data_IF_690848834479
#
_entry.id   IF_690848834479
#
_cell.length_a   1.000
_cell.length_b   1.000
_cell.length_c   1.000
_cell.angle_alpha   90.00
_cell.angle_beta   90.00
_cell.angle_gamma   90.00
#
_symmetry.space_group_name_H-M   'P 1'
#
loop_
_entity.id
_entity.type
_entity.pdbx_description
1 polymer ?
#
# COMPACT_ATOMS: atom_id res chain seq x y z
N UNK A 1 -3.86 80.39 13.32
CA UNK A 1 -4.88 81.35 14.28
C UNK A 1 -6.62 80.52 13.78
N UNK A 2 -7.20 79.64 14.49
CA UNK A 2 -8.51 78.84 14.53
C UNK A 2 -8.47 77.78 14.14
N UNK A 3 -8.47 76.72 15.49
CA UNK A 3 -9.84 76.07 16.05
C UNK A 3 -9.76 74.55 15.46
N UNK A 4 -9.48 73.53 16.10
CA UNK A 4 -10.38 72.51 16.71
C UNK A 4 -11.38 71.75 16.29
N UNK A 5 -12.15 70.45 16.39
CA UNK A 5 -11.70 69.37 17.28
C UNK A 5 -12.11 68.60 17.14
N UNK A 6 -11.66 67.39 18.07
CA UNK A 6 -11.31 66.42 17.72
C UNK A 6 -12.92 65.33 17.65
N UNK A 7 -12.92 63.89 17.43
CA UNK A 7 -13.53 62.84 18.22
C UNK A 7 -12.51 61.92 18.24
N UNK A 8 -12.27 60.97 19.19
CA UNK A 8 -11.88 60.14 19.61
C UNK A 8 -12.89 58.87 19.96
N UNK A 9 -13.28 57.79 19.69
CA UNK A 9 -14.12 56.76 20.45
C UNK A 9 -13.00 55.43 20.34
N UNK A 10 -12.86 54.81 21.34
CA UNK A 10 -11.80 53.93 22.29
C UNK A 10 -13.50 52.99 22.84
N UNK A 11 -13.10 51.83 22.49
CA UNK A 11 -14.20 50.54 23.51
C UNK A 11 -13.74 49.42 22.81
N UNK A 12 -12.85 48.61 23.62
CA UNK A 12 -12.61 47.62 24.34
C UNK A 12 -13.43 46.35 24.24
N UNK A 13 -13.12 45.14 24.56
CA UNK A 13 -13.74 43.75 23.44
C UNK A 13 -14.46 43.27 24.45
N UNK A 14 -15.11 42.11 23.27
CA UNK A 14 -16.07 41.03 24.34
C UNK A 14 -15.37 39.72 23.09
N UNK A 15 -14.66 38.73 23.90
CA UNK A 15 -15.64 37.79 25.04
C UNK A 15 -16.25 36.88 24.34
N UNK A 16 -16.02 35.79 24.01
CA UNK A 16 -16.69 34.57 24.29
C UNK A 16 -15.85 32.84 23.44
N UNK A 17 -15.90 31.98 24.69
CA UNK A 17 -16.04 30.53 23.85
C UNK A 17 -14.92 30.68 22.57
N UNK A 18 -13.96 29.42 22.79
CA UNK A 18 -13.80 27.81 23.02
C UNK A 18 -14.75 27.41 22.57
N UNK A 19 -14.65 26.73 21.74
CA UNK A 19 -15.37 26.04 21.04
C UNK A 19 -14.82 24.25 20.49
N UNK A 20 -13.78 23.85 21.65
CA UNK A 20 -13.11 22.55 21.90
C UNK A 20 -14.37 21.62 21.45
N UNK A 21 -14.38 21.35 20.17
CA UNK A 21 -15.04 20.06 20.07
C UNK A 21 -14.16 18.50 20.00
N UNK A 22 -14.45 18.20 21.56
CA UNK A 22 -14.33 17.11 22.40
C UNK A 22 -15.83 16.22 21.75
N UNK A 23 -15.42 15.37 20.55
CA UNK A 23 -16.23 13.94 20.65
C UNK A 23 -15.68 12.94 21.48
N UNK A 24 -16.43 13.21 22.65
CA UNK A 24 -16.66 12.15 23.40
C UNK A 24 -17.32 10.80 22.56
N UNK A 25 -17.04 10.10 22.08
CA UNK A 25 -17.63 8.79 21.20
C UNK A 25 -17.65 8.13 22.45
N UNK A 26 -18.54 7.23 23.31
CA UNK A 26 -18.87 6.57 24.44
C UNK A 26 -19.04 5.41 23.15
N UNK A 27 -18.11 4.18 23.65
CA UNK A 27 -18.29 2.93 23.26
C UNK A 27 -19.69 2.14 23.73
N UNK A 28 -20.32 2.17 22.14
CA UNK A 28 -21.00 0.61 22.40
C UNK A 28 -20.75 -0.27 21.63
N UNK A 29 -20.47 -1.54 22.35
CA UNK A 29 -20.30 -3.06 21.76
C UNK A 29 -21.90 -3.07 21.23
N UNK A 30 -22.05 -3.63 20.00
CA UNK A 30 -22.93 -4.21 19.18
C UNK A 30 -22.35 -5.16 18.11
N UNK A 31 -22.81 -6.39 18.40
CA UNK A 31 -22.24 -7.22 17.04
C UNK A 31 -23.38 -7.14 16.10
N UNK A 32 -22.53 -7.26 14.75
CA UNK A 32 -23.35 -6.94 13.88
C UNK A 32 -22.58 -7.94 12.46
N UNK A 33 -21.93 -8.98 13.34
CA UNK A 33 -21.70 -10.37 11.61
C UNK A 33 -22.74 -10.89 11.03
N UNK A 34 -23.19 -10.29 10.25
CA UNK A 34 -24.10 -11.60 9.11
C UNK A 34 -24.84 -11.16 7.92
N UNK A 35 -24.56 -9.55 8.14
CA UNK A 35 -25.26 -9.21 6.37
C UNK A 35 -24.44 -9.15 5.49
N UNK A 36 -23.01 -8.86 5.30
CA UNK A 36 -22.23 -8.77 4.26
C UNK A 36 -21.87 -10.03 3.15
N UNK A 37 -21.88 -10.88 3.99
CA UNK A 37 -21.87 -12.38 3.26
C UNK A 37 -23.11 -12.79 1.65
N UNK A 38 -23.83 -12.42 1.70
CA UNK A 38 -25.34 -11.96 0.99
C UNK A 38 -25.10 -12.05 -0.69
N UNK A 39 -24.45 -10.47 -0.66
CA UNK A 39 -24.44 -9.95 -1.89
C UNK A 39 -23.37 -10.86 -2.75
N UNK A 40 -22.22 -11.50 -2.75
CA UNK A 40 -21.58 -12.15 -4.06
C UNK A 40 -21.60 -13.19 -4.23
N UNK A 41 -23.32 -13.73 -4.09
CA UNK A 41 -24.15 -14.46 -4.94
C UNK A 41 -25.03 -13.86 -6.12
N UNK A 42 -24.84 -12.71 -5.82
CA UNK A 42 -26.26 -11.62 -7.31
C UNK A 42 -25.42 -11.68 -8.29
N UNK A 43 -23.82 -11.73 -8.60
CA UNK A 43 -22.86 -11.53 -9.64
C UNK A 43 -22.65 -12.51 -10.64
N UNK A 44 -23.60 -13.55 -10.16
CA UNK A 44 -23.56 -14.86 -11.35
C UNK A 44 -24.62 -15.64 -12.27
N UNK A 45 -25.69 -14.72 -11.83
CA UNK A 45 -27.05 -14.68 -13.15
C UNK A 45 -26.31 -14.09 -14.72
N UNK A 46 -25.99 -14.87 -15.03
CA UNK A 46 -25.81 -14.36 -16.59
C UNK A 46 -26.73 -14.55 -17.55
N UNK A 47 -26.63 -13.38 -17.99
CA UNK A 47 -28.11 -12.87 -19.04
C UNK A 47 -27.53 -14.08 -20.75
N UNK A 48 -29.18 -15.04 -20.71
CA UNK A 48 -29.20 -15.47 -21.77
C UNK A 48 -30.72 -14.84 -22.42
N UNK A 49 -30.35 -14.15 -23.16
CA UNK A 49 -31.63 -13.33 -24.02
C UNK A 49 -32.78 -14.39 -24.60
N UNK A 50 -33.69 -14.26 -24.64
CA UNK A 50 -34.75 -14.38 -25.69
C UNK A 50 -35.17 -16.33 -25.31
N UNK A 51 -36.62 -16.36 -24.94
CA UNK A 51 -37.68 -16.86 -25.77
C UNK A 51 -39.14 -17.33 -24.59
N UNK A 52 -40.05 -16.92 -24.56
CA UNK A 52 -40.77 -17.53 -24.00
C UNK A 52 -41.84 -18.49 -24.62
N UNK A 53 -42.14 -19.67 -24.07
CA UNK A 53 -43.51 -19.75 -23.77
C UNK A 53 -43.75 -20.97 -22.87
N UNK A 54 -44.60 -20.73 -22.07
CA UNK A 54 -46.10 -21.56 -21.33
C UNK A 54 -45.05 -22.63 -20.55
N UNK A 55 -45.65 -22.90 -19.58
CA UNK A 55 -45.74 -23.91 -18.44
C UNK A 55 -45.07 -25.55 -18.01
N UNK A 56 -44.57 -24.98 -17.03
CA UNK A 56 -44.16 -26.24 -15.78
C UNK A 56 -43.49 -26.35 -15.35
N UNK A 57 -43.24 -27.74 -14.05
CA UNK A 57 -43.77 -27.42 -12.37
C UNK A 57 -42.66 -27.15 -11.20
N UNK A 58 -43.31 -27.05 -10.56
CA UNK A 58 -42.46 -26.59 -9.10
C UNK A 58 -41.71 -27.75 -8.66
N UNK A 59 -40.10 -27.80 -8.75
CA UNK A 59 -39.29 -28.91 -8.42
C UNK A 59 -38.42 -29.04 -9.40
N UNK A 60 -38.06 -27.40 -9.58
CA UNK A 60 -36.53 -27.49 -10.32
C UNK A 60 -35.71 -27.32 -9.90
N UNK A 61 -34.63 -28.61 -9.92
CA UNK A 61 -33.15 -28.97 -9.26
C UNK A 61 -32.42 -27.39 -10.25
N UNK A 62 -31.75 -26.38 -9.42
CA UNK A 62 -30.69 -25.39 -10.54
C UNK A 62 -29.65 -26.37 -10.92
N UNK A 63 -30.09 -26.88 -12.23
CA UNK A 63 -28.86 -27.42 -13.01
C UNK A 63 -27.73 -26.76 -13.06
N UNK A 64 -26.63 -26.60 -12.38
CA UNK A 64 -25.51 -25.82 -12.69
C UNK A 64 -24.62 -26.71 -13.39
N UNK A 65 -23.63 -25.74 -14.49
CA UNK A 65 -22.81 -26.26 -15.46
C UNK A 65 -21.72 -27.02 -14.78
N UNK A 66 -21.35 -28.15 -14.47
CA UNK A 66 -20.22 -28.59 -14.46
C UNK A 66 -19.21 -28.08 -14.64
N UNK A 67 -18.78 -27.00 -15.04
CA UNK A 67 -18.13 -25.74 -14.47
C UNK A 67 -17.91 -24.89 -13.45
N UNK A 68 -18.81 -24.44 -13.28
CA UNK A 68 -19.76 -23.66 -12.04
C UNK A 68 -19.16 -24.52 -10.68
N UNK A 69 -19.85 -25.75 -10.86
CA UNK A 69 -20.02 -26.40 -9.80
C UNK A 69 -17.88 -26.93 -9.75
N UNK A 70 -17.62 -26.77 -10.51
CA UNK A 70 -16.53 -27.24 -10.31
C UNK A 70 -15.16 -26.10 -9.66
N UNK A 71 -15.56 -24.75 -10.31
CA UNK A 71 -15.07 -23.68 -9.53
C UNK A 71 -15.65 -23.26 -8.11
N UNK A 72 -16.60 -23.94 -7.89
CA UNK A 72 -16.93 -24.05 -6.30
C UNK A 72 -16.50 -24.37 -5.33
N UNK A 73 -16.76 -26.35 -6.02
CA UNK A 73 -15.81 -26.92 -5.12
C UNK A 73 -13.60 -26.61 -4.83
N UNK A 74 -13.38 -26.18 -5.94
CA UNK A 74 -12.00 -25.30 -6.13
C UNK A 74 -11.76 -24.37 -5.10
N UNK A 75 -12.98 -23.52 -4.92
CA UNK A 75 -12.81 -22.35 -4.14
C UNK A 75 -13.03 -22.74 -2.47
N UNK A 76 -14.27 -23.58 -2.51
CA UNK A 76 -14.85 -24.19 -0.83
C UNK A 76 -12.86 -24.73 -0.69
N UNK A 77 -12.41 -25.52 -1.74
CA UNK A 77 -11.17 -26.45 -1.20
C UNK A 77 -9.77 -25.08 -1.05
N UNK A 78 -10.19 -24.18 -1.51
CA UNK A 78 -9.13 -22.83 -1.45
C UNK A 78 -9.33 -22.40 0.51
N UNK A 79 -10.52 -22.38 0.28
CA UNK A 79 -11.09 -21.38 1.60
C UNK A 79 -10.88 -21.95 2.50
N UNK A 80 -10.93 -24.12 3.01
CA UNK A 80 -10.93 -24.28 3.96
C UNK A 80 -9.13 -24.64 3.98
N UNK A 81 -8.35 -24.99 3.02
CA UNK A 81 -7.39 -25.04 2.82
C UNK A 81 -6.41 -23.95 3.67
N UNK A 82 -7.16 -22.76 3.37
CA UNK A 82 -6.87 -21.24 3.67
C UNK A 82 -7.05 -21.05 5.50
N UNK A 83 -8.72 -21.49 5.84
CA UNK A 83 -8.65 -21.76 7.39
C UNK A 83 -7.63 -22.80 8.35
N UNK A 84 -7.03 -23.84 7.57
CA UNK A 84 -6.41 -25.15 8.37
C UNK A 84 -5.07 -24.75 8.09
N UNK A 85 -4.09 -24.27 7.20
CA UNK A 85 -3.24 -23.10 6.83
C UNK A 85 -2.97 -22.31 8.41
N UNK A 86 -4.08 -20.98 8.51
CA UNK A 86 -4.03 -19.99 9.76
C UNK A 86 -4.35 -20.71 10.84
N UNK A 87 -4.74 -22.05 11.16
CA UNK A 87 -4.98 -22.79 12.70
C UNK A 87 -3.14 -23.59 12.75
N UNK A 88 -3.05 -24.00 11.63
CA UNK A 88 -1.71 -24.58 12.11
C UNK A 88 -0.47 -23.52 12.19
N UNK A 89 -0.93 -22.26 11.10
CA UNK A 89 0.19 -21.40 11.46
C UNK A 89 0.11 -20.75 12.95
N UNK A 90 -1.11 -20.36 13.17
CA UNK A 90 -1.50 -20.02 14.54
C UNK A 90 -0.92 -20.90 16.12
N UNK A 91 -1.24 -22.26 15.59
CA UNK A 91 -0.44 -23.03 17.02
C UNK A 91 1.20 -22.97 16.67
N UNK A 92 1.41 -23.14 15.40
CA UNK A 92 3.26 -22.90 15.15
C UNK A 92 4.03 -21.71 15.93
N UNK A 93 2.77 -20.78 15.46
CA UNK A 93 3.11 -19.20 16.51
C UNK A 93 3.07 -19.62 17.90
N UNK A 94 1.57 -20.28 18.52
CA UNK A 94 1.85 -20.27 20.57
C UNK A 94 3.25 -20.84 20.40
N UNK A 95 3.52 -22.20 19.54
CA UNK A 95 5.00 -22.67 20.38
C UNK A 95 6.06 -22.53 20.17
N UNK A 96 5.96 -21.42 19.11
CA UNK A 96 7.18 -20.85 19.48
C UNK A 96 7.35 -19.39 20.10
N UNK A 97 6.48 -18.85 20.70
CA UNK A 97 6.23 -18.17 21.96
C UNK A 97 6.28 -18.81 23.02
N UNK A 98 6.23 -20.59 23.07
CA UNK A 98 6.49 -20.64 24.43
C UNK A 98 7.62 -21.14 24.75
N UNK A 99 8.60 -21.66 23.64
CA UNK A 99 10.09 -21.53 23.86
C UNK A 99 10.96 -20.41 24.05
N UNK A 100 10.18 -19.22 22.98
CA UNK A 100 10.76 -18.04 23.44
C UNK A 100 10.84 -17.60 24.82
N UNK A 101 9.96 -17.86 25.60
CA UNK A 101 9.86 -17.24 27.10
C UNK A 101 11.04 -17.60 27.96
N UNK A 102 11.98 -18.33 27.72
CA UNK A 102 12.93 -18.19 28.59
C UNK A 102 14.32 -16.98 28.30
N UNK A 103 13.78 -16.59 27.12
CA UNK A 103 14.94 -15.60 27.54
C UNK A 103 15.15 -13.77 26.99
N UNK A 104 14.16 -13.12 26.92
CA UNK A 104 13.53 -11.80 27.59
C UNK A 104 12.39 -10.95 27.82
N UNK A 105 12.46 -10.49 28.48
CA UNK A 105 10.87 -9.99 29.04
C UNK A 105 10.55 -9.45 27.66
N UNK A 106 9.66 -10.52 27.09
CA UNK A 106 8.68 -9.66 26.24
C UNK A 106 7.64 -8.36 26.32
N UNK A 107 7.89 -7.13 26.52
CA UNK A 107 6.98 -6.17 26.12
C UNK A 107 5.40 -6.85 25.80
N UNK A 108 4.19 -6.50 26.35
CA UNK A 108 2.84 -7.47 26.12
C UNK A 108 2.68 -6.37 24.61
N UNK A 109 1.61 -6.84 23.49
CA UNK A 109 1.59 -6.64 22.47
C UNK A 109 0.45 -5.67 22.32
N UNK A 110 0.03 -4.68 23.40
CA UNK A 110 -0.29 -3.80 23.19
C UNK A 110 0.41 -2.19 23.36
N UNK A 111 1.81 -3.11 24.33
CA UNK A 111 3.10 -1.81 24.29
C UNK A 111 3.87 -2.01 23.08
N UNK A 112 3.78 -2.92 22.43
CA UNK A 112 4.90 -3.25 21.26
C UNK A 112 3.40 -2.61 19.85
N UNK A 113 2.31 -2.38 20.17
CA UNK A 113 1.62 -1.36 19.25
C UNK A 113 2.06 -0.43 19.59
N UNK A 114 2.16 0.13 20.76
CA UNK A 114 1.98 1.57 20.60
C UNK A 114 3.68 2.37 20.71
N UNK A 115 4.84 1.15 20.92
CA UNK A 115 6.07 1.77 19.97
C UNK A 115 5.95 1.82 18.57
N UNK A 116 5.45 1.01 17.65
CA UNK A 116 5.09 1.20 16.49
C UNK A 116 4.42 1.78 15.78
N UNK A 117 3.08 2.83 16.78
CA UNK A 117 2.69 3.59 16.43
C UNK A 117 3.72 5.44 16.94
N UNK A 118 4.11 5.36 17.80
CA UNK A 118 5.09 6.31 17.99
C UNK A 118 6.08 6.51 17.03
N UNK A 119 7.01 5.41 16.83
CA UNK A 119 7.87 5.07 15.46
C UNK A 119 7.27 6.07 14.53
N UNK A 120 6.40 5.48 14.03
CA UNK A 120 5.43 5.77 12.60
C UNK A 120 5.46 7.48 12.87
N UNK A 121 4.56 7.82 13.67
CA UNK A 121 4.46 9.36 13.90
C UNK A 121 5.17 9.89 14.14
N UNK A 122 6.74 9.71 14.60
CA UNK A 122 7.80 10.60 14.50
C UNK A 122 8.74 10.22 13.25
N UNK A 123 8.26 9.63 12.36
CA UNK A 123 8.70 9.56 10.88
C UNK A 123 8.15 10.34 10.04
N UNK A 124 6.98 11.54 10.51
CA UNK A 124 6.06 12.26 9.72
C UNK A 124 7.43 13.37 9.67
N UNK A 125 8.23 13.78 10.30
CA UNK A 125 9.00 14.81 10.79
C UNK A 125 10.26 14.52 10.48
N UNK A 126 11.13 13.46 10.77
CA UNK A 126 12.50 13.13 10.90
C UNK A 126 12.96 12.16 9.63
N UNK A 127 12.34 11.76 9.13
CA UNK A 127 12.17 10.49 7.82
C UNK A 127 11.75 10.79 6.45
N UNK A 128 12.68 10.12 5.54
CA UNK A 128 12.33 10.39 4.29
C UNK A 128 10.46 10.17 3.74
N UNK A 129 10.34 10.93 2.78
CA UNK A 129 8.83 10.59 2.40
C UNK A 129 8.48 9.72 1.26
N UNK A 130 7.70 9.11 1.30
CA UNK A 130 7.32 8.00 0.49
C UNK A 130 6.01 8.04 -0.16
N UNK A 131 6.19 8.62 -1.70
CA UNK A 131 4.91 9.23 -2.22
C UNK A 131 4.37 8.15 -3.08
N UNK A 132 3.45 7.20 -3.25
CA UNK A 132 2.65 6.45 -4.47
C UNK A 132 2.25 7.21 -5.24
N UNK A 133 2.37 7.40 -6.26
CA UNK A 133 1.31 7.94 -7.37
C UNK A 133 0.54 7.84 -8.23
N UNK A 134 -0.56 8.31 -7.95
CA UNK A 134 -2.19 6.95 -7.85
C UNK A 134 -2.61 7.66 -9.33
N UNK A 135 -1.97 8.98 -9.45
CA UNK A 135 -2.83 9.65 -11.06
C UNK A 135 -2.98 8.82 -12.41
N UNK A 136 -2.33 7.88 -12.13
CA UNK A 136 -2.14 6.71 -13.60
C UNK A 136 -3.67 5.40 -13.24
N UNK A 137 -3.75 5.01 -12.56
CA UNK A 137 -4.93 4.09 -11.89
C UNK A 137 -5.88 3.69 -12.96
N UNK A 138 -6.39 5.08 -13.60
CA UNK A 138 -7.24 5.52 -14.66
C UNK A 138 -6.93 4.37 -16.27
N UNK A 139 -5.64 3.98 -16.17
CA UNK A 139 -5.34 3.06 -17.19
C UNK A 139 -5.42 2.09 -17.07
N UNK A 140 -5.82 1.77 -15.32
CA UNK A 140 -6.06 -0.25 -14.86
C UNK A 140 -6.73 -0.57 -15.12
N UNK A 141 -6.74 -2.03 -15.51
CA UNK A 141 -7.89 -2.64 -14.87
C UNK A 141 -8.44 -3.00 -13.77
N UNK A 142 -9.81 -3.52 -13.68
CA UNK A 142 -10.50 -3.51 -11.72
C UNK A 142 -9.32 -4.39 -10.86
N UNK A 143 -8.45 -5.43 -12.06
CA UNK A 143 -7.70 -6.78 -11.37
C UNK A 143 -6.42 -6.27 -10.86
N UNK A 144 -6.03 -5.63 -12.07
CA UNK A 144 -4.85 -4.57 -11.54
C UNK A 144 -5.05 -3.40 -10.75
N UNK A 145 -5.98 -2.99 -9.97
CA UNK A 145 -6.35 -2.03 -8.77
C UNK A 145 -6.36 -2.70 -8.33
N UNK A 146 -7.08 -4.06 -8.05
CA UNK A 146 -6.80 -5.15 -7.05
C UNK A 146 -5.22 -5.63 -6.61
N UNK A 147 -4.74 -5.50 -7.09
CA UNK A 147 -3.29 -5.89 -7.05
C UNK A 147 -2.23 -4.88 -6.54
N UNK A 148 -2.76 -3.63 -6.77
CA UNK A 148 -2.07 -2.35 -6.16
C UNK A 148 -2.88 -2.56 -5.24
N UNK A 149 -3.78 -2.20 -4.32
CA UNK A 149 -4.34 -1.84 -3.24
C UNK A 149 -4.02 -3.00 -2.17
N UNK A 150 -3.60 -4.12 -3.20
CA UNK A 150 -2.49 -5.34 -2.08
C UNK A 150 -1.36 -5.03 -1.75
N UNK A 151 -0.57 -4.68 -3.00
CA UNK A 151 1.05 -4.15 -2.74
C UNK A 151 0.82 -3.00 -1.74
N UNK A 152 0.26 -1.82 -1.78
CA UNK A 152 0.12 -0.74 -1.02
C UNK A 152 -0.35 -1.80 0.80
N UNK A 153 -0.98 -2.47 0.75
CA UNK A 153 -1.11 -3.60 2.11
C UNK A 153 0.49 -3.76 2.81
N UNK A 154 0.40 -4.46 1.75
CA UNK A 154 2.06 -5.27 2.06
C UNK A 154 3.02 -4.42 2.44
N UNK A 155 3.39 -3.30 1.63
CA UNK A 155 4.14 -1.88 1.57
C UNK A 155 4.25 -1.29 2.89
N UNK A 156 3.05 -0.90 3.33
CA UNK A 156 2.29 -0.21 4.49
C UNK A 156 2.57 -1.38 5.92
N UNK A 157 2.48 -2.51 5.49
CA UNK A 157 2.86 -3.77 6.90
C UNK A 157 4.23 -3.66 6.49
N UNK A 158 4.91 -3.55 5.89
CA UNK A 158 6.38 -3.63 5.73
C UNK A 158 7.15 -2.66 6.67
N UNK A 159 6.57 -1.38 5.92
CA UNK A 159 7.02 0.06 6.86
C UNK A 159 6.80 0.08 8.23
N UNK A 160 5.78 -0.49 8.88
CA UNK A 160 5.40 -0.53 10.40
C UNK A 160 5.97 -1.48 11.03
N UNK A 161 6.60 -2.21 9.75
CA UNK A 161 7.95 -3.16 10.93
C UNK A 161 9.14 -2.48 11.35
N UNK A 162 9.86 -1.82 9.98
CA UNK A 162 11.28 -1.55 9.87
C UNK A 162 11.63 -0.40 10.89
N UNK A 163 13.12 -0.49 11.42
CA UNK A 163 13.54 0.10 12.50
C UNK A 163 13.43 1.67 11.96
N UNK A 164 13.51 1.71 11.42
CA UNK A 164 13.47 3.28 10.59
C UNK A 164 12.37 3.30 9.29
N UNK A 165 11.19 3.47 9.65
CA UNK A 165 10.30 3.44 8.79
C UNK A 165 9.93 4.92 7.73
N UNK A 166 9.66 4.87 6.78
CA UNK A 166 9.64 6.44 5.98
C UNK A 166 8.17 6.80 5.83
N UNK A 167 8.01 8.56 6.16
CA UNK A 167 6.27 8.32 5.98
C UNK A 167 5.68 8.37 4.84
N UNK A 168 4.56 7.56 4.69
CA UNK A 168 3.96 7.55 3.22
C UNK A 168 2.89 8.07 3.21
N UNK A 169 2.75 8.60 1.68
CA UNK A 169 1.79 9.45 1.01
C UNK A 169 1.05 8.77 0.19
N UNK A 170 -0.15 8.81 -0.16
CA UNK A 170 -0.81 8.39 -1.27
C UNK A 170 -1.22 9.16 -1.82
N UNK A 171 -0.58 9.53 -3.28
CA UNK A 171 -1.04 11.08 -3.98
C UNK A 171 -2.11 11.15 -5.30
N UNK A 172 -2.99 11.91 -5.59
CA UNK A 172 -4.05 11.55 -6.80
C UNK A 172 -4.90 10.65 -5.85
N UNK A 173 -4.70 10.20 -4.50
CA UNK A 173 -5.89 9.91 -4.21
C UNK A 173 -7.37 9.96 -3.80
N UNK A 174 -7.99 9.96 -5.47
CA UNK A 174 -9.34 10.55 -4.57
C UNK A 174 -10.81 9.81 -4.19
N UNK A 175 -11.47 10.37 -2.63
CA UNK A 175 -12.35 9.59 -2.82
C UNK A 175 -13.13 9.15 -3.34
N UNK A 176 -13.48 7.66 -3.43
CA UNK A 176 -14.70 7.55 -4.30
C UNK A 176 -14.07 6.79 -5.47
N UNK A 177 -12.76 6.95 -5.95
CA UNK A 177 -12.14 6.41 -7.01
C UNK A 177 -12.15 4.54 -6.64
N UNK A 178 -11.95 4.16 -8.10
CA UNK A 178 -11.64 2.52 -7.60
C UNK A 178 -10.63 1.88 -7.14
N UNK A 179 -9.54 2.60 -6.97
CA UNK A 179 -8.65 2.74 -6.19
C UNK A 179 -8.64 2.89 -5.00
N UNK A 180 -9.32 3.90 -4.25
CA UNK A 180 -10.00 4.26 -3.11
C UNK A 180 -10.99 2.94 -2.59
N UNK A 181 -11.95 2.89 -3.29
CA UNK A 181 -12.91 1.82 -3.05
C UNK A 181 -12.20 0.76 -2.93
N UNK A 182 -11.28 0.05 -3.61
CA UNK A 182 -10.47 -1.27 -3.83
C UNK A 182 -9.56 -0.97 -2.19
N UNK A 183 -9.14 -0.11 -1.90
CA UNK A 183 -7.96 -0.15 -0.74
C UNK A 183 -9.01 -0.58 0.53
N UNK A 184 -10.39 0.26 0.54
CA UNK A 184 -10.74 0.42 1.73
C UNK A 184 -11.51 -1.05 2.14
N UNK A 185 -11.73 -1.67 0.89
CA UNK A 185 -11.88 -3.46 0.43
C UNK A 185 -11.27 -4.28 0.78
N UNK A 186 -9.81 -4.11 0.32
CA UNK A 186 -9.01 -5.01 0.20
C UNK A 186 -7.96 -4.92 1.79
N UNK A 187 -8.28 -3.89 2.46
CA UNK A 187 -7.51 -3.33 3.50
C UNK A 187 -8.09 -3.54 4.76
N UNK A 188 -8.00 -3.83 5.73
CA UNK A 188 -8.80 -4.20 6.95
C UNK A 188 -8.34 -3.19 7.56
N UNK A 189 -9.16 -2.37 8.20
CA UNK A 189 -8.63 -0.74 8.64
C UNK A 189 -7.96 0.16 8.11
N UNK A 190 -7.64 0.10 6.76
CA UNK A 190 -7.18 1.28 5.98
C UNK A 190 -7.43 2.37 6.26
N UNK A 191 -8.41 2.45 6.43
CA UNK A 191 -8.45 4.03 7.39
C UNK A 191 -7.40 4.82 8.37
N UNK A 192 -7.78 3.30 9.50
CA UNK A 192 -6.76 3.40 10.62
C UNK A 192 -5.09 3.60 10.23
N UNK A 193 -4.52 3.58 9.40
CA UNK A 193 -3.23 3.90 8.53
C UNK A 193 -2.72 4.77 9.48
N UNK A 194 -1.30 5.02 9.58
CA UNK A 194 -1.01 6.06 9.67
C UNK A 194 0.01 6.20 8.75
N UNK A 195 -0.70 7.22 7.83
CA UNK A 195 -0.06 7.65 6.56
C UNK A 195 -0.75 8.80 6.32
N UNK A 196 -0.58 9.75 4.65
CA UNK A 196 -1.43 10.63 4.53
C UNK A 196 -2.25 10.26 3.30
N UNK A 197 -3.20 10.87 2.91
CA UNK A 197 -3.89 10.57 1.17
C UNK A 197 -4.18 11.67 1.06
N UNK A 198 -4.26 12.30 -0.32
CA UNK A 198 -4.17 13.16 -0.83
C UNK A 198 -4.95 13.32 -2.30
N UNK A 199 -5.88 13.80 -2.68
CA UNK A 199 -5.91 14.02 -4.15
C UNK A 199 -5.26 15.02 -4.81
N UNK A 200 -4.48 15.61 -4.64
CA UNK A 200 -3.39 16.60 -4.90
C UNK A 200 -2.00 15.69 -5.68
N UNK A 201 -1.76 16.40 -6.59
CA UNK A 201 -0.17 15.63 -7.23
C UNK A 201 1.03 15.96 -6.10
N UNK A 202 2.33 15.03 -5.66
CA UNK A 202 3.21 15.57 -4.97
C UNK A 202 3.82 16.07 -5.79
N UNK A 203 3.84 16.86 -6.82
CA UNK A 203 4.07 18.46 -7.44
C UNK A 203 3.77 19.62 -6.79
N UNK A 204 2.54 19.16 -6.26
CA UNK A 204 1.50 20.50 -5.60
C UNK A 204 2.13 20.61 -3.92
N UNK A 205 2.62 19.29 -3.48
CA UNK A 205 2.99 19.36 -2.17
C UNK A 205 4.19 19.33 -1.63
N UNK A 206 5.43 18.94 -2.34
CA UNK A 206 6.88 19.05 -2.49
C UNK A 206 7.56 19.88 -3.38
N UNK A 207 8.77 20.39 -3.07
CA UNK A 207 9.68 21.68 -4.01
C UNK A 207 10.23 20.40 -5.11
N UNK A 208 10.64 20.96 -6.32
CA UNK A 208 10.67 19.91 -7.34
C UNK A 208 12.30 19.41 -7.11
N UNK A 209 12.68 20.43 -6.44
CA UNK A 209 14.38 19.97 -6.26
C UNK A 209 14.48 18.94 -5.24
N UNK A 210 13.39 18.63 -3.99
CA UNK A 210 13.34 17.58 -3.09
C UNK A 210 12.96 16.18 -3.77
N UNK A 211 12.18 16.14 -5.26
CA UNK A 211 11.68 15.06 -5.43
C UNK A 211 12.79 13.85 -6.44
N UNK A 212 12.71 12.85 -5.30
CA UNK A 212 12.98 11.86 -6.44
C UNK A 212 11.89 10.47 -7.35
N UNK A 213 11.68 10.73 -8.36
CA UNK A 213 10.93 9.34 -8.88
C UNK A 213 11.56 8.42 -9.74
N UNK A 214 11.37 7.50 -8.83
CA UNK A 214 11.89 6.31 -8.51
C UNK A 214 11.27 5.26 -10.06
N UNK A 215 12.06 5.30 -10.90
CA UNK A 215 11.51 4.23 -12.59
C UNK A 215 12.89 3.90 -12.46
N UNK A 216 12.67 2.42 -13.24
CA UNK A 216 13.39 1.38 -13.81
C UNK A 216 13.95 1.48 -14.94
N UNK A 217 13.49 2.39 -15.90
CA UNK A 217 14.30 3.01 -16.87
C UNK A 217 15.38 4.42 -16.46
N UNK A 218 15.16 4.69 -15.53
CA UNK A 218 16.33 5.76 -15.56
C UNK A 218 17.66 5.40 -15.50
N UNK A 219 18.32 6.13 -15.65
CA UNK A 219 20.16 6.23 -16.35
C UNK A 219 20.85 6.50 -14.97
N UNK A 220 19.96 7.13 -13.96
CA UNK A 220 20.76 6.91 -12.38
C UNK A 220 20.42 6.13 -12.03
N UNK A 221 21.51 5.18 -11.21
CA UNK A 221 21.62 4.66 -10.10
C UNK A 221 21.68 5.21 -8.62
N UNK A 222 19.94 5.01 -8.04
CA UNK A 222 20.08 5.43 -6.78
C UNK A 222 21.31 4.86 -5.98
N UNK A 223 22.45 6.32 -5.38
CA UNK A 223 23.21 5.89 -4.50
C UNK A 223 23.14 5.83 -3.18
N UNK A 224 22.42 6.40 -2.32
CA UNK A 224 22.08 6.72 -1.29
C UNK A 224 20.23 7.43 -0.69
N UNK A 225 20.59 7.25 0.61
CA UNK A 225 18.50 7.64 0.90
C UNK A 225 19.19 8.56 1.42
N UNK A 226 18.08 10.00 1.33
CA UNK A 226 18.06 11.25 1.60
C UNK A 226 17.21 11.30 3.14
N UNK A 227 17.13 11.71 4.12
CA UNK A 227 16.37 11.70 4.95
C UNK A 227 15.06 12.62 4.42
N UNK A 228 15.67 13.93 3.94
CA UNK A 228 15.15 15.13 3.82
C UNK A 228 14.53 15.08 2.25
N UNK A 229 14.68 14.18 1.55
CA UNK A 229 13.81 14.08 0.18
C UNK A 229 12.70 13.08 0.37
N UNK A 230 11.71 13.54 -0.81
CA UNK A 230 10.69 12.67 -1.24
C UNK A 230 11.07 11.80 -2.36
N UNK A 231 10.59 10.73 -2.22
CA UNK A 231 10.47 8.95 -3.33
C UNK A 231 9.32 8.98 -3.64
N UNK A 232 9.59 8.69 -4.96
CA UNK A 232 8.16 9.16 -5.66
C UNK A 232 8.12 7.48 -6.25
N UNK A 233 7.04 6.98 -6.36
CA UNK A 233 6.62 5.38 -6.87
C UNK A 233 5.76 5.38 -7.30
N UNK A 234 5.58 5.05 -8.79
CA UNK A 234 4.68 4.54 -10.03
C UNK A 234 3.84 3.86 -9.27
N UNK A 235 2.33 4.26 -8.77
CA UNK A 235 1.56 3.48 -8.62
C UNK A 235 0.77 2.72 -9.73
N UNK A 236 1.26 2.16 -10.26
CA UNK A 236 1.26 1.08 -11.40
C UNK A 236 1.38 -0.24 -11.45
N UNK A 237 0.58 -1.24 -11.71
CA UNK A 237 0.85 -2.63 -11.78
C UNK A 237 -0.08 -2.50 -13.47
N UNK A 238 0.95 -2.97 -14.13
CA UNK A 238 1.01 -3.11 -15.79
C UNK A 238 1.34 -4.80 -15.90
N UNK A 239 0.26 -5.77 -16.57
CA UNK A 239 0.72 -7.01 -16.93
C UNK A 239 1.38 -6.58 -18.39
N UNK A 240 1.81 -5.88 -18.70
CA UNK A 240 2.64 -5.48 -19.87
C UNK A 240 3.34 -4.49 -19.48
N UNK A 241 5.15 -4.43 -19.54
CA UNK A 241 5.74 -3.29 -19.15
C UNK A 241 5.77 -2.23 -20.48
N UNK A 242 4.69 -1.22 -19.75
CA UNK A 242 5.32 0.44 -20.49
C UNK A 242 6.01 1.03 -20.04
N UNK A 243 7.11 0.50 -20.97
CA UNK A 243 8.72 1.26 -20.72
C UNK A 243 8.27 2.23 -20.96
N UNK A 244 9.17 3.23 -19.99
CA UNK A 244 10.12 5.15 -20.01
C UNK A 244 8.29 5.45 -19.67
N UNK A 245 7.38 5.06 -18.71
CA UNK A 245 5.85 6.07 -18.88
C UNK A 245 6.15 6.78 -18.24
N UNK A 246 6.77 6.25 -16.92
CA UNK A 246 6.97 6.96 -15.17
C UNK A 246 8.26 7.77 -15.83
N UNK A 247 9.40 7.34 -16.26
CA UNK A 247 10.23 8.10 -16.81
C UNK A 247 9.95 9.61 -17.57
N UNK A 248 9.06 9.71 -18.51
CA UNK A 248 8.29 10.83 -19.18
C UNK A 248 8.06 11.81 -19.09
N UNK A 249 7.20 11.06 -18.04
CA UNK A 249 6.44 11.92 -16.61
C UNK A 249 7.47 12.38 -16.17
N UNK A 250 7.85 12.08 -14.96
CA UNK A 250 8.99 12.75 -14.53
C UNK A 250 10.04 13.67 -15.00
N UNK A 251 10.67 13.30 -16.21
CA UNK A 251 11.08 14.05 -17.17
C UNK A 251 10.46 15.66 -17.78
N UNK A 252 8.74 15.42 -17.96
CA UNK A 252 7.98 16.62 -18.58
C UNK A 252 7.77 17.26 -17.33
N UNK A 253 8.71 17.06 -16.10
CA UNK A 253 7.78 18.32 -14.59
C UNK A 253 9.85 18.60 -14.37
N UNK A 254 11.04 17.73 -14.92
CA UNK A 254 11.90 18.45 -14.92
C UNK A 254 12.48 17.45 -13.48
N UNK A 255 11.98 16.33 -13.44
CA UNK A 255 12.57 15.80 -11.78
C UNK A 255 13.67 14.95 -11.99
N UNK A 256 14.14 15.13 -10.77
CA UNK A 256 15.48 13.92 -10.59
C UNK A 256 14.78 12.59 -10.45
N UNK A 257 15.36 11.11 -11.59
CA UNK A 257 15.14 10.08 -11.89
C UNK A 257 16.31 9.48 -11.28
N UNK A 258 15.78 8.17 -10.66
CA UNK A 258 16.61 6.62 -10.29
C UNK A 258 16.30 5.53 -10.04
N UNK A 259 16.74 4.93 -10.66
CA UNK A 259 16.20 3.40 -10.61
C UNK A 259 17.12 2.71 -9.05
N UNK A 260 16.74 1.76 -9.11
CA UNK A 260 17.39 0.80 -7.83
C UNK A 260 18.94 0.02 -8.50
N UNK A 261 19.98 0.32 -7.97
CA UNK A 261 21.28 -0.07 -8.62
C UNK A 261 21.46 -1.93 -8.85
N UNK A 262 19.97 -2.73 -9.07
CA UNK A 262 20.11 -3.80 -9.84
C UNK A 262 21.32 -4.11 -10.73
N UNK A 263 21.72 -3.42 -11.61
CA UNK A 263 22.58 -3.73 -12.60
C UNK A 263 23.98 -3.91 -11.99
N UNK A 264 24.48 -2.82 -10.95
CA UNK A 264 25.28 -2.48 -10.08
C UNK A 264 25.40 -3.41 -9.67
N UNK A 265 24.88 -4.53 -8.88
CA UNK A 265 24.77 -5.32 -7.71
C UNK A 265 24.63 -6.97 -8.04
N UNK A 266 23.51 -7.07 -8.98
CA UNK A 266 23.14 -8.43 -9.46
C UNK A 266 23.51 -9.00 -10.87
N UNK A 267 23.57 -9.73 -10.93
CA UNK A 267 23.84 -10.77 -12.54
C UNK A 267 22.26 -11.63 -12.88
N UNK A 268 22.17 -11.98 -14.05
CA UNK A 268 21.33 -12.36 -14.74
C UNK A 268 21.41 -14.29 -14.06
N UNK A 269 20.50 -14.78 -13.61
CA UNK A 269 20.65 -15.99 -12.92
C UNK A 269 19.89 -17.08 -14.06
N UNK A 270 20.61 -17.65 -14.40
CA UNK A 270 20.55 -18.64 -15.75
C UNK A 270 19.14 -19.88 -15.39
N UNK A 271 17.84 -19.34 -15.56
CA UNK A 271 16.84 -20.09 -15.16
C UNK A 271 16.15 -20.48 -16.27
N UNK A 272 15.30 -21.93 -16.13
CA UNK A 272 14.52 -22.55 -17.06
C UNK A 272 13.46 -22.03 -17.88
N UNK A 273 13.45 -21.26 -17.39
CA UNK A 273 12.27 -19.45 -18.40
C UNK A 273 12.77 -18.37 -19.10
N UNK A 274 14.43 -18.62 -18.98
CA UNK A 274 14.46 -17.45 -19.52
C UNK A 274 14.21 -16.42 -19.16
N UNK A 275 13.49 -15.61 -17.61
CA UNK A 275 12.47 -14.49 -17.66
C UNK A 275 13.63 -13.64 -16.66
N UNK A 276 14.12 -12.51 -16.92
CA UNK A 276 14.50 -11.36 -16.17
C UNK A 276 13.93 -10.02 -16.43
N UNK A 277 13.58 -9.46 -15.29
CA UNK A 277 12.80 -8.05 -15.52
C UNK A 277 13.52 -7.39 -13.86
N UNK A 278 13.61 -6.21 -14.31
CA UNK A 278 14.31 -4.80 -13.29
C UNK A 278 13.42 -4.34 -12.79
N UNK A 279 11.81 -4.28 -13.54
CA UNK A 279 10.76 -3.65 -13.28
C UNK A 279 10.59 -4.25 -11.69
N UNK A 280 10.24 -3.99 -10.38
CA UNK A 280 9.25 -4.64 -9.48
C UNK A 280 8.56 -3.80 -9.30
N UNK A 281 7.35 -4.70 -8.14
CA UNK A 281 6.67 -3.95 -7.58
C UNK A 281 6.40 -3.24 -6.33
N UNK A 282 6.22 -2.00 -6.43
CA UNK A 282 5.64 -1.00 -5.39
C UNK A 282 6.77 -1.94 -3.85
N UNK A 283 5.93 -2.63 -3.53
CA UNK A 283 6.43 -3.19 -2.28
C UNK A 283 7.58 -3.74 -2.45
N UNK A 284 8.26 -4.77 -3.02
CA UNK A 284 9.53 -4.66 -3.79
C UNK A 284 10.50 -3.56 -3.78
N UNK A 285 10.06 -2.34 -4.41
CA UNK A 285 11.33 -1.31 -4.30
C UNK A 285 11.07 -1.19 -2.83
N UNK A 286 9.81 -1.13 -2.17
CA UNK A 286 10.30 -0.32 -0.73
C UNK A 286 10.90 -1.21 0.29
N UNK A 287 10.64 -2.50 0.12
CA UNK A 287 11.48 -3.46 0.81
C UNK A 287 13.16 -3.27 0.60
N UNK A 288 13.63 -3.13 -0.75
CA UNK A 288 14.59 -2.61 -0.79
C UNK A 288 15.34 -1.47 0.17
N UNK A 289 14.31 -0.44 -0.15
CA UNK A 289 14.44 1.12 0.19
C UNK A 289 14.33 1.08 1.82
N UNK A 290 13.74 0.73 2.34
CA UNK A 290 13.62 0.29 4.25
C UNK A 290 14.74 -0.85 4.70
N UNK A 291 15.15 -1.70 3.65
CA UNK A 291 16.41 -2.26 3.75
C UNK A 291 17.59 -1.47 3.87
N UNK A 292 17.84 -1.04 3.03
CA UNK A 292 18.69 0.43 2.60
C UNK A 292 19.22 1.39 3.92
N UNK A 293 17.64 1.86 4.08
CA UNK A 293 17.79 2.91 5.00
C UNK A 293 18.07 2.39 6.27
N UNK A 294 17.88 0.85 6.45
CA UNK A 294 18.37 0.47 7.97
C UNK A 294 20.20 0.08 7.81
N UNK A 295 19.93 -0.37 6.87
CA UNK A 295 21.78 -0.94 6.97
C UNK A 295 22.65 -0.24 5.58
N UNK A 296 22.05 0.45 5.62
CA UNK A 296 23.48 1.04 4.20
C UNK A 296 23.81 0.37 3.16
N UNK A 297 23.66 -0.92 2.90
CA UNK A 297 23.90 -2.39 2.41
C UNK A 297 23.24 -2.55 0.89
N UNK A 298 23.49 -2.14 0.14
CA UNK A 298 22.68 -2.48 -1.32
C UNK A 298 22.69 -4.12 -1.44
N UNK A 299 23.68 -4.86 -1.99
CA UNK A 299 23.44 -6.36 -1.78
C UNK A 299 22.53 -7.13 -0.92
N UNK A 300 22.33 -6.47 0.31
CA UNK A 300 21.14 -6.80 1.70
C UNK A 300 19.69 -6.16 0.77
N UNK A 301 19.72 -4.80 0.45
CA UNK A 301 18.61 -4.41 0.03
C UNK A 301 18.19 -5.08 -0.89
N UNK A 302 19.15 -5.62 -2.27
CA UNK A 302 18.23 -6.45 -3.15
C UNK A 302 17.72 -7.45 -2.75
N UNK A 303 18.91 -8.02 -2.02
CA UNK A 303 17.87 -9.10 -1.13
C UNK A 303 16.88 -9.21 -0.49
N UNK A 304 16.44 -8.19 0.20
CA UNK A 304 14.94 -7.98 0.50
C UNK A 304 14.39 -7.61 -0.53
N UNK A 305 14.23 -6.74 -1.17
CA UNK A 305 13.55 -6.30 -2.64
C UNK A 305 13.16 -7.20 -4.08
N UNK A 306 14.36 -7.56 -4.32
CA UNK A 306 14.29 -8.27 -5.57
C UNK A 306 14.24 -10.18 -5.52
N UNK A 307 12.41 -10.41 -5.53
CA UNK A 307 12.31 -11.95 -5.47
C UNK A 307 12.92 -13.19 -6.78
N UNK A 308 13.59 -14.04 -6.02
CA UNK A 308 14.31 -15.05 -7.25
C UNK A 308 13.48 -15.22 -8.28
N UNK A 309 12.66 -14.86 -8.60
CA UNK A 309 11.29 -15.36 -9.73
C UNK A 309 11.81 -14.19 -10.69
N UNK A 310 12.53 -13.17 -10.52
CA UNK A 310 13.01 -12.02 -11.52
C UNK A 310 14.18 -12.13 -12.28
N UNK A 311 14.79 -13.60 -11.76
CA UNK A 311 15.96 -13.81 -12.33
C UNK A 311 17.20 -13.04 -12.37
N UNK A 312 17.35 -12.44 -11.15
CA UNK A 312 18.68 -11.74 -11.07
C UNK A 312 19.23 -12.68 -9.61
N UNK A 313 20.28 -12.48 -9.37
CA UNK A 313 21.15 -13.19 -7.89
C UNK A 313 22.37 -11.91 -7.68
N UNK A 314 22.58 -11.88 -6.95
CA UNK A 314 23.67 -10.96 -5.95
C UNK A 314 25.09 -11.65 -6.97
N UNK A 315 25.56 -10.51 -7.34
CA UNK A 315 26.83 -11.15 -8.19
C UNK A 315 28.10 -11.45 -6.26
N UNK A 316 28.60 -12.84 -6.77
CA UNK A 316 29.64 -12.58 -5.79
C UNK A 316 30.61 -11.80 -6.01
N UNK A 317 31.11 -11.30 -5.03
CA UNK A 317 32.03 -10.41 -4.87
C UNK A 317 33.42 -11.68 -5.06
N UNK A 318 34.08 -12.07 -6.00
CA UNK A 318 35.48 -12.62 -5.84
C UNK A 318 36.24 -11.78 -4.43
N UNK A 319 36.02 -12.81 -3.38
CA UNK A 319 36.98 -12.41 -1.80
C UNK A 319 38.00 -12.88 -2.81
#
# INVERSE_FOLDING_TARGET
MKHAENDTEESDPVGGADEQWECEVTWQDDGGDRESVCESFQLLQIDTGCDTPKDLPVGSEKWYSKNVLRKQRHWEKIVTAKKKKRKQEKERRKAKHAEDKGVAHQHSKRVLKAIAKERLLAAKEAAPWLCIDLSMTSHMTQKEISRLAAQIRRLYGSNKKAGKPFWICLTGFVAGSPISEECLRMNDGFSNYLMDTTPESYLDLFPLETIVYLTPDSENALQDIDPHRVYVLGGLVDESIQKKLTLQKAQEHSLQTARLPIAEYMVKNTNVKNYHSETLAINQVFDALSTYYETQNWPEALKAGVPPGKGYVLQETAL
#
